data_IF_565245095059
#
_entry.id   IF_565245095059
#
_cell.length_a   1.000
_cell.length_b   1.000
_cell.length_c   1.000
_cell.angle_alpha   90.00
_cell.angle_beta   90.00
_cell.angle_gamma   90.00
#
_symmetry.space_group_name_H-M   'P 1'
#
loop_
_entity.id
_entity.type
_entity.pdbx_description
1 polymer ?
#
# COMPACT_ATOMS: atom_id res chain seq x y z
N UNK A 1 1.28 13.27 30.54
CA UNK A 1 0.32 12.33 30.26
C UNK A 1 0.61 11.44 29.15
N UNK A 2 1.00 9.89 29.15
CA UNK A 2 1.55 9.35 28.36
C UNK A 2 0.56 9.04 27.50
N UNK A 3 0.83 9.74 26.02
CA UNK A 3 -0.64 9.51 25.03
C UNK A 3 0.18 8.14 24.26
N UNK A 4 -0.72 6.93 24.67
CA UNK A 4 -0.84 5.93 23.77
C UNK A 4 -1.25 6.09 22.73
N UNK A 5 -0.12 5.81 21.69
CA UNK A 5 -0.46 5.82 19.81
C UNK A 5 -0.09 4.34 19.59
N UNK A 6 -0.87 4.77 18.28
CA UNK A 6 -0.89 3.39 17.69
C UNK A 6 -0.07 3.50 16.45
N UNK A 7 0.87 2.56 15.80
CA UNK A 7 1.22 2.16 14.47
C UNK A 7 1.29 0.95 14.44
N UNK A 8 0.58 1.21 12.78
CA UNK A 8 -0.08 0.13 11.45
C UNK A 8 0.94 -0.20 10.89
N UNK A 9 1.07 -1.15 10.34
CA UNK A 9 1.64 -2.01 10.00
C UNK A 9 0.61 -2.56 8.50
N UNK A 10 0.72 -2.38 7.39
CA UNK A 10 0.13 -3.33 6.19
C UNK A 10 0.86 -3.97 5.51
N UNK A 11 0.89 -4.62 4.85
CA UNK A 11 1.38 -5.41 4.20
C UNK A 11 0.91 -5.56 2.54
N UNK A 12 1.20 -4.49 1.72
CA UNK A 12 0.22 -4.22 0.74
C UNK A 12 0.30 -5.57 -0.25
N UNK A 13 1.47 -5.90 -0.63
CA UNK A 13 1.90 -7.21 -1.24
C UNK A 13 0.80 -8.48 -1.25
N UNK A 14 0.75 -8.48 0.13
CA UNK A 14 0.14 -9.60 0.96
C UNK A 14 -1.58 -9.07 0.37
N UNK A 15 -2.35 -7.82 0.88
CA UNK A 15 -3.39 -7.62 1.08
C UNK A 15 -3.73 -7.42 -0.48
N UNK A 16 -2.86 -7.11 -1.57
CA UNK A 16 -3.63 -6.92 -2.77
C UNK A 16 -3.81 -8.24 -3.35
N UNK A 17 -3.17 -9.27 -3.32
CA UNK A 17 -3.41 -11.18 -3.29
C UNK A 17 -4.53 -11.23 -2.20
N UNK A 18 -4.71 -11.51 -1.35
CA UNK A 18 -6.00 -11.56 -0.47
C UNK A 18 -6.91 -10.86 -0.84
N UNK A 19 -7.41 -9.55 -1.65
CA UNK A 19 -8.20 -8.66 -1.83
C UNK A 19 -8.73 -9.21 -3.24
N UNK A 20 -7.99 -9.68 -4.06
CA UNK A 20 -8.18 -10.37 -5.25
C UNK A 20 -8.94 -11.22 -5.50
N UNK A 21 -7.94 -12.68 -4.44
CA UNK A 21 -8.44 -13.75 -4.31
C UNK A 21 -9.99 -14.31 -3.89
N UNK A 22 -9.75 -13.73 -1.93
CA UNK A 22 -11.14 -13.61 -1.38
C UNK A 22 -11.88 -12.77 -1.22
N UNK A 23 -11.95 -11.30 -1.62
CA UNK A 23 -12.65 -10.62 -1.69
C UNK A 23 -13.56 -9.87 -2.97
N UNK A 24 -13.21 -10.34 -4.16
CA UNK A 24 -13.20 -10.09 -5.17
C UNK A 24 -12.92 -8.63 -6.16
N UNK A 25 -11.51 -8.35 -5.36
CA UNK A 25 -11.36 -7.26 -5.85
C UNK A 25 -11.72 -6.08 -5.09
N UNK A 26 -12.74 -5.90 -4.19
CA UNK A 26 -13.39 -4.65 -3.32
C UNK A 26 -12.33 -3.50 -3.26
N UNK A 27 -13.17 -2.61 -3.14
CA UNK A 27 -12.12 -0.83 -3.19
C UNK A 27 -12.04 -0.59 -1.91
N UNK A 28 -11.11 -0.31 -1.24
CA UNK A 28 -10.66 -0.54 0.11
C UNK A 28 -10.82 1.40 0.66
N UNK A 29 -11.18 1.52 1.14
CA UNK A 29 -10.95 2.87 2.10
C UNK A 29 -9.89 2.95 3.00
N UNK A 30 -8.11 2.85 2.61
CA UNK A 30 -7.67 3.21 3.38
C UNK A 30 -7.44 3.71 4.88
N UNK A 31 -8.06 5.18 4.64
CA UNK A 31 -8.31 6.29 5.99
C UNK A 31 -9.17 5.61 6.69
N UNK A 32 -9.99 4.62 6.42
CA UNK A 32 -11.60 4.33 7.22
C UNK A 32 -10.80 2.94 7.77
N UNK A 33 -10.19 2.33 6.85
CA UNK A 33 -9.19 1.04 7.84
C UNK A 33 -8.20 1.40 8.54
N UNK A 34 -7.58 2.40 8.27
CA UNK A 34 -6.42 2.78 9.86
C UNK A 34 -7.28 3.38 11.12
N UNK A 35 -8.36 3.97 10.70
CA UNK A 35 -9.34 4.44 11.83
C UNK A 35 -10.26 3.31 12.25
N UNK A 36 -10.55 2.28 11.54
CA UNK A 36 -11.05 0.94 12.40
C UNK A 36 -9.93 -0.17 13.15
N UNK A 37 -8.70 -0.16 12.59
CA UNK A 37 -7.92 -0.84 12.82
C UNK A 37 -7.32 -0.30 14.31
N UNK A 38 -7.29 1.05 14.30
CA UNK A 38 -6.83 2.08 15.56
C UNK A 38 -8.04 1.56 16.59
N UNK A 39 -8.86 1.39 16.60
CA UNK A 39 -10.11 1.50 17.68
C UNK A 39 -10.03 2.43 18.54
N UNK A 40 -10.05 3.63 18.33
CA UNK A 40 -10.00 4.47 19.07
C UNK A 40 -8.57 5.52 19.49
N UNK A 41 -7.73 4.83 19.67
CA UNK A 41 -6.14 5.00 19.67
C UNK A 41 -5.60 6.10 19.12
N UNK A 42 -5.25 7.20 19.45
CA UNK A 42 -4.17 7.78 18.63
C UNK A 42 -3.08 7.54 17.96
N UNK A 43 -3.46 7.76 16.27
CA UNK A 43 -2.17 6.71 15.03
C UNK A 43 -1.47 7.99 15.21
N UNK A 44 -0.26 6.91 15.57
CA UNK A 44 1.03 7.62 15.27
C UNK A 44 1.80 7.72 13.79
N UNK A 45 1.54 6.28 12.92
CA UNK A 45 1.23 6.16 11.76
C UNK A 45 0.67 5.02 10.89
N UNK A 46 0.68 5.16 9.73
CA UNK A 46 0.27 3.61 8.78
C UNK A 46 1.34 3.41 7.81
N UNK A 47 2.38 2.66 8.30
CA UNK A 47 2.87 2.44 7.03
C UNK A 47 2.27 1.69 6.27
N UNK A 48 2.31 1.67 4.77
CA UNK A 48 1.95 0.90 3.42
C UNK A 48 3.36 -0.02 3.02
N UNK A 49 3.51 -1.02 3.00
CA UNK A 49 5.02 -2.06 2.44
C UNK A 49 4.30 -2.27 1.17
N UNK A 50 4.82 -2.09 0.13
CA UNK A 50 4.35 -2.78 -1.03
C UNK A 50 5.78 -2.46 -2.18
N UNK A 51 5.64 -3.25 -3.10
CA UNK A 51 6.68 -3.25 -4.63
C UNK A 51 5.68 -2.59 -5.82
N UNK A 52 6.47 -1.71 -6.44
CA UNK A 52 6.22 -1.24 -7.51
C UNK A 52 6.20 -2.07 -8.19
N UNK A 53 5.24 -2.73 -9.09
CA UNK A 53 5.38 -3.62 -10.25
C UNK A 53 6.67 -3.41 -11.11
N UNK A 54 6.79 -4.84 -11.80
CA UNK A 54 7.99 -4.85 -12.52
C UNK A 54 7.84 -3.73 -13.97
N UNK A 55 9.10 -2.89 -13.97
CA UNK A 55 8.83 -2.17 -15.41
C UNK A 55 10.25 -2.33 -16.02
N UNK A 56 10.67 -2.31 -17.98
CA UNK A 56 11.63 -2.63 -18.25
C UNK A 56 12.25 -1.23 -18.54
N UNK A 57 13.27 -1.54 -19.32
CA UNK A 57 14.05 -0.19 -19.48
C UNK A 57 13.13 0.49 -20.83
N UNK A 58 12.33 -0.50 -21.67
CA UNK A 58 11.73 0.08 -22.95
C UNK A 58 10.40 -0.98 -22.49
N UNK A 59 9.76 -0.31 -21.98
CA UNK A 59 8.30 -1.10 -21.06
C UNK A 59 7.29 -1.10 -22.47
N UNK A 60 6.63 -2.16 -22.30
CA UNK A 60 5.17 -2.56 -23.31
C UNK A 60 4.54 -1.22 -22.38
N UNK A 61 3.20 -1.10 -23.15
CA UNK A 61 2.20 -0.05 -23.08
C UNK A 61 1.49 -0.85 -21.72
N UNK A 62 1.09 -1.74 -21.36
CA UNK A 62 0.79 -2.41 -20.26
C UNK A 62 1.50 -2.74 -19.02
N UNK A 63 3.13 -2.82 -18.82
CA UNK A 63 3.72 -2.41 -17.90
C UNK A 63 3.50 -1.07 -17.57
N UNK A 64 3.95 -0.43 -18.34
CA UNK A 64 3.71 1.17 -18.32
C UNK A 64 2.82 1.68 -17.78
N UNK A 65 1.26 1.30 -18.09
CA UNK A 65 -0.12 1.78 -17.78
C UNK A 65 0.16 0.70 -16.16
N UNK A 66 0.22 -0.27 -15.70
CA UNK A 66 0.31 -0.72 -14.46
C UNK A 66 1.46 -0.44 -13.55
N UNK A 67 2.39 0.22 -14.10
CA UNK A 67 3.69 1.17 -13.11
C UNK A 67 2.89 2.34 -12.63
N UNK A 68 2.21 2.93 -13.79
CA UNK A 68 1.70 4.05 -13.81
C UNK A 68 0.56 4.30 -12.47
N UNK A 69 -0.64 2.85 -12.77
CA UNK A 69 -1.74 3.05 -12.10
C UNK A 69 -0.98 2.71 -10.57
N UNK A 70 0.06 1.86 -9.84
CA UNK A 70 0.29 1.75 -8.79
C UNK A 70 1.20 2.90 -8.05
N UNK A 71 1.76 3.56 -8.91
CA UNK A 71 2.86 4.93 -8.26
C UNK A 71 1.41 6.16 -8.48
N UNK A 72 0.57 6.08 -9.22
CA UNK A 72 -0.68 6.60 -8.90
C UNK A 72 -1.44 6.29 -7.28
N UNK A 73 -1.52 4.75 -7.01
CA UNK A 73 -2.50 4.65 -6.02
C UNK A 73 -1.13 4.89 -4.74
N UNK A 74 -0.07 4.91 -4.52
CA UNK A 74 0.83 5.33 -3.73
C UNK A 74 0.96 6.58 -3.39
N UNK A 75 0.91 7.31 -4.39
CA UNK A 75 0.56 8.80 -4.23
C UNK A 75 -0.37 9.08 -3.53
N UNK A 76 -1.53 8.81 -4.08
CA UNK A 76 -2.68 9.16 -3.03
C UNK A 76 -2.91 8.43 -1.50
N UNK A 77 -1.76 7.23 -1.41
CA UNK A 77 -1.74 6.56 -0.01
C UNK A 77 -1.06 7.73 0.86
N UNK A 78 0.25 8.38 -0.20
CA UNK A 78 1.07 9.12 0.85
C UNK A 78 0.52 10.46 1.09
N UNK A 79 -0.92 11.00 0.30
CA UNK A 79 -1.00 12.11 0.54
C UNK A 79 -2.16 12.37 1.97
N UNK A 80 -2.68 10.28 2.16
CA UNK A 80 -3.37 10.73 3.82
C UNK A 80 -2.47 10.95 4.69
N UNK A 81 -3.11 11.79 6.02
CA UNK A 81 -2.65 11.92 7.20
C UNK A 81 -2.16 10.44 8.05
N UNK A 82 -0.76 11.13 8.25
CA UNK A 82 -0.34 9.84 9.20
C UNK A 82 0.35 8.33 8.10
N UNK A 83 0.16 8.47 7.02
CA UNK A 83 0.36 7.40 6.00
C UNK A 83 1.94 8.06 5.51
N UNK A 84 2.42 6.32 5.58
CA UNK A 84 3.95 6.51 4.88
C UNK A 84 4.02 5.33 3.99
N UNK A 85 4.02 5.37 2.81
CA UNK A 85 4.60 4.48 1.65
C UNK A 85 6.09 3.72 1.50
N UNK A 86 6.37 2.57 1.85
CA UNK A 86 8.02 2.11 1.62
C UNK A 86 7.98 1.16 0.79
N UNK A 87 8.36 1.42 -0.39
CA UNK A 87 8.45 1.31 -1.79
C UNK A 87 9.73 -0.31 -1.44
N UNK A 88 9.20 -1.11 -1.34
CA UNK A 88 10.50 -2.22 -1.70
C UNK A 88 11.15 -2.78 -3.07
N UNK A 89 12.21 -3.01 -3.20
CA UNK A 89 12.57 -3.38 -4.73
C UNK A 89 12.00 -4.83 -5.14
N UNK A 90 11.88 -5.37 -6.02
CA UNK A 90 11.43 -6.56 -6.43
C UNK A 90 12.98 -7.17 -6.75
N UNK A 91 13.15 -8.11 -6.02
CA UNK A 91 14.83 -8.31 -5.96
C UNK A 91 14.94 -10.07 -6.99
N UNK A 92 13.85 -10.83 -6.84
CA UNK A 92 13.92 -11.55 -7.88
C UNK A 92 12.81 -11.81 -9.27
N UNK A 93 14.21 -11.39 -10.47
CA UNK A 93 13.29 -11.80 -11.49
C UNK A 93 14.24 -13.43 -12.05
N UNK A 94 13.16 -14.22 -11.95
CA UNK A 94 13.55 -15.63 -12.33
C UNK A 94 14.34 -15.47 -14.12
N UNK A 95 15.70 -15.36 -14.32
CA UNK A 95 15.83 -15.22 -15.61
C UNK A 95 16.20 -17.11 -15.56
#
# INVERSE_FOLDING_TARGET
>A
MNTTRIAIFIDGGYLDVTNRDECNGMKIDYAKLAIKLAGGIEILRTYYYNCLPYQQTHPTEEESKRFAQAQKFHSALKALPRFEVREGMLVYLYR
#
